data_IF_427441810801
#
_entry.id   IF_427441810801
#
_cell.length_a   1.000
_cell.length_b   1.000
_cell.length_c   1.000
_cell.angle_alpha   90.00
_cell.angle_beta   90.00
_cell.angle_gamma   90.00
#
_symmetry.space_group_name_H-M   'P 1'
#
loop_
_entity.id
_entity.type
_entity.pdbx_description
1 polymer ?
#
# COMPACT_ATOMS: atom_id res chain seq x y z
N UNK A 1 -9.48 10.01 23.48
CA UNK A 1 -10.24 9.35 23.28
C UNK A 1 -10.46 8.36 22.25
N UNK A 2 -10.69 7.10 22.28
CA UNK A 2 -10.73 6.10 21.29
C UNK A 2 -12.15 6.08 20.39
N UNK A 3 -11.45 5.99 19.03
CA UNK A 3 -12.21 6.05 17.92
C UNK A 3 -13.31 4.96 17.97
N UNK A 4 -14.27 5.61 17.83
CA UNK A 4 -15.71 4.36 17.65
C UNK A 4 -15.53 3.32 16.97
N UNK A 5 -16.37 2.19 17.29
CA UNK A 5 -16.04 0.97 16.35
C UNK A 5 -16.98 1.13 15.38
N UNK A 6 -16.61 0.19 14.24
CA UNK A 6 -17.83 0.22 12.85
C UNK A 6 -19.56 -0.32 13.41
N UNK A 7 -19.37 -0.85 14.12
CA UNK A 7 -20.31 -1.35 14.62
C UNK A 7 -21.42 -0.17 15.88
N UNK A 8 -20.73 0.62 16.46
CA UNK A 8 -21.19 1.11 17.20
C UNK A 8 -21.26 2.66 15.92
N UNK A 9 -20.94 2.97 15.23
CA UNK A 9 -21.06 3.62 13.98
C UNK A 9 -22.42 3.10 13.48
N UNK A 10 -22.41 2.13 12.82
CA UNK A 10 -23.81 1.36 12.14
C UNK A 10 -25.27 1.42 13.42
N UNK A 11 -24.98 1.14 14.37
CA UNK A 11 -25.67 1.28 15.34
C UNK A 11 -26.37 3.07 15.65
N UNK A 12 -24.85 3.88 15.70
CA UNK A 12 -25.81 5.51 15.38
C UNK A 12 -25.92 6.00 13.79
N UNK A 13 -26.10 5.34 12.79
CA UNK A 13 -26.62 5.77 11.39
C UNK A 13 -27.87 5.31 11.53
N UNK A 14 -28.73 3.93 12.18
CA UNK A 14 -29.33 3.05 12.45
C UNK A 14 -30.41 3.82 13.28
N UNK A 15 -29.83 4.64 14.46
CA UNK A 15 -30.22 5.49 15.60
C UNK A 15 -31.14 6.87 14.97
N UNK A 16 -30.26 7.51 13.75
CA UNK A 16 -30.25 8.67 13.60
C UNK A 16 -31.56 8.75 12.45
N UNK A 17 -31.26 7.76 11.33
CA UNK A 17 -32.15 7.78 9.81
C UNK A 17 -33.02 6.61 9.82
N UNK A 18 -33.02 5.56 11.16
CA UNK A 18 -34.24 4.64 11.78
C UNK A 18 -33.52 3.52 10.87
N UNK A 19 -33.91 2.46 10.30
CA UNK A 19 -33.93 1.42 10.11
C UNK A 19 -33.78 1.52 8.40
N UNK A 20 -32.61 0.71 7.35
CA UNK A 20 -32.93 0.86 6.08
C UNK A 20 -33.58 0.66 5.39
N UNK A 21 -33.88 -0.85 5.84
CA UNK A 21 -35.56 -1.09 4.99
C UNK A 21 -36.78 -0.56 5.36
N UNK A 22 -36.83 0.75 5.71
CA UNK A 22 -37.68 2.42 5.45
C UNK A 22 -37.39 2.78 4.48
N UNK A 23 -35.98 3.07 3.76
CA UNK A 23 -35.77 3.70 2.73
C UNK A 23 -36.01 2.74 1.29
N UNK A 24 -35.99 3.62 0.17
CA UNK A 24 -35.35 3.03 -0.97
C UNK A 24 -33.83 3.00 -1.26
N UNK A 25 -33.41 1.92 -2.14
CA UNK A 25 -32.40 1.61 -2.42
C UNK A 25 -31.66 3.09 -3.47
N UNK A 26 -31.06 3.42 -2.99
CA UNK A 26 -30.27 4.70 -4.03
C UNK A 26 -30.02 4.23 -5.53
N UNK A 27 -29.97 2.78 -5.20
CA UNK A 27 -29.08 1.87 -6.63
C UNK A 27 -30.63 2.43 -7.90
N UNK A 28 -31.50 1.59 -7.19
CA UNK A 28 -32.75 0.62 -7.77
C UNK A 28 -33.85 1.25 -7.72
N UNK A 29 -34.14 2.11 -6.50
CA UNK A 29 -35.71 1.90 -5.51
C UNK A 29 -36.44 1.19 -4.92
N UNK A 30 -35.81 -0.35 -4.88
CA UNK A 30 -36.59 -1.49 -4.17
C UNK A 30 -35.91 -1.14 -3.00
N UNK A 31 -36.68 -1.67 -1.66
CA UNK A 31 -36.55 -1.45 -0.35
C UNK A 31 -34.97 -2.00 0.15
N UNK A 32 -34.33 -1.18 0.93
CA UNK A 32 -33.29 -1.26 1.07
C UNK A 32 -33.04 -2.19 2.37
N UNK A 33 -31.51 -3.03 2.69
CA UNK A 33 -31.57 -3.35 3.22
C UNK A 33 -30.69 -3.40 4.52
N UNK A 34 -29.25 -2.21 3.91
CA UNK A 34 -28.36 -1.88 5.00
C UNK A 34 -27.87 -0.63 4.12
N UNK A 35 -27.11 0.68 5.35
CA UNK A 35 -26.55 1.30 5.56
C UNK A 35 -25.31 0.75 4.87
N UNK A 36 -24.81 1.56 3.22
CA UNK A 36 -23.85 1.51 2.51
C UNK A 36 -23.04 2.54 3.08
N UNK A 37 -21.77 2.78 3.40
CA UNK A 37 -20.58 3.56 3.75
C UNK A 37 -20.35 4.13 1.93
N UNK A 38 -20.60 5.54 1.68
CA UNK A 38 -20.36 6.24 0.36
C UNK A 38 -19.34 6.56 0.15
N UNK A 39 -18.01 5.79 0.79
CA UNK A 39 -16.30 6.16 0.75
C UNK A 39 -16.15 7.86 0.29
N UNK A 40 -16.92 8.55 0.67
CA UNK A 40 -17.11 10.09 0.42
C UNK A 40 -16.03 10.89 1.59
N UNK A 41 -15.81 10.32 2.69
CA UNK A 41 -15.60 10.99 4.37
C UNK A 41 -14.29 10.98 4.04
N UNK A 42 -13.85 12.48 3.85
CA UNK A 42 -12.18 12.67 4.28
C UNK A 42 -11.61 12.36 5.45
N UNK A 43 -12.06 12.11 6.50
CA UNK A 43 -12.06 11.65 7.53
C UNK A 43 -12.72 10.13 7.77
N UNK A 44 -12.18 9.53 6.90
CA UNK A 44 -12.59 8.11 6.54
C UNK A 44 -11.43 7.00 7.75
N UNK A 45 -12.05 6.56 8.42
CA UNK A 45 -11.61 5.65 9.58
C UNK A 45 -12.09 4.14 8.93
N UNK A 46 -10.59 3.53 9.37
CA UNK A 46 -10.32 1.83 8.85
C UNK A 46 -10.11 1.32 10.35
N UNK A 47 -11.06 0.24 10.51
CA UNK A 47 -11.22 -0.66 11.28
C UNK A 47 -9.83 -1.67 11.22
N UNK A 48 -9.70 -2.65 12.51
CA UNK A 48 -8.58 -3.72 12.42
C UNK A 48 -8.60 -4.51 11.46
N UNK A 49 -10.08 -4.98 10.67
CA UNK A 49 -10.12 -5.73 9.52
C UNK A 49 -10.20 -5.35 8.21
N UNK A 50 -10.06 -4.19 8.65
CA UNK A 50 -9.76 -3.30 6.63
C UNK A 50 -10.77 -2.85 6.39
N UNK A 51 -11.94 -2.78 7.06
CA UNK A 51 -13.06 -2.17 6.82
C UNK A 51 -13.40 -0.27 6.99
N UNK A 52 -13.45 0.15 5.97
CA UNK A 52 -13.86 1.35 5.70
C UNK A 52 -15.31 1.78 6.09
N UNK A 53 -14.95 3.02 7.29
CA UNK A 53 -16.07 4.00 7.90
C UNK A 53 -16.09 5.36 7.95
N UNK A 54 -17.35 6.33 7.88
CA UNK A 54 -17.35 7.09 8.36
C UNK A 54 -17.51 7.63 10.07
N UNK A 55 -17.49 8.40 10.70
CA UNK A 55 -18.38 8.63 11.69
C UNK A 55 -19.70 9.30 11.92
N UNK A 56 -19.71 10.27 10.74
CA UNK A 56 -20.58 11.02 10.30
C UNK A 56 -21.88 9.97 9.76
N UNK A 57 -23.24 10.01 9.90
CA UNK A 57 -24.13 9.25 9.62
C UNK A 57 -24.85 10.01 8.13
N UNK A 58 -24.20 11.26 7.89
CA UNK A 58 -24.81 11.63 6.59
C UNK A 58 -23.93 10.70 5.55
N UNK A 59 -22.59 9.91 5.61
CA UNK A 59 -22.25 9.51 4.70
C UNK A 59 -22.50 8.15 4.46
N UNK A 60 -23.53 7.48 4.46
CA UNK A 60 -24.42 5.89 4.98
C UNK A 60 -25.53 6.55 3.22
N UNK A 61 -25.86 5.37 2.71
CA UNK A 61 -26.66 5.31 2.12
C UNK A 61 -27.76 4.31 1.88
N UNK A 62 -28.69 4.36 1.60
CA UNK A 62 -29.44 3.03 2.30
C UNK A 62 -29.45 2.26 0.68
N UNK A 63 -28.71 0.68 0.89
CA UNK A 63 -28.50 0.24 -0.50
C UNK A 63 -29.43 -1.27 0.13
N UNK A 64 -29.89 -2.04 -0.82
CA UNK A 64 -30.04 -3.15 -0.87
C UNK A 64 -28.72 -4.37 -1.22
N UNK A 65 -28.57 -5.53 -0.69
CA UNK A 65 -27.71 -6.42 -0.93
C UNK A 65 -27.17 -6.18 -1.98
N UNK A 66 -28.05 -6.88 -3.31
CA UNK A 66 -27.15 -6.44 -5.00
C UNK A 66 -26.36 -5.53 -5.05
N UNK A 67 -27.13 -3.82 -4.58
CA UNK A 67 -26.52 -2.85 -4.80
C UNK A 67 -25.33 -2.34 -4.05
N UNK A 68 -25.32 -2.95 -2.57
CA UNK A 68 -24.75 -2.81 -1.64
C UNK A 68 -22.75 -3.62 -2.76
N UNK A 69 -23.31 -4.77 -2.54
CA UNK A 69 -22.24 -5.63 -2.87
C UNK A 69 -21.53 -4.80 -4.20
N UNK A 70 -22.32 -4.74 -5.44
CA UNK A 70 -21.64 -3.92 -6.60
C UNK A 70 -20.85 -2.34 -6.46
N UNK A 71 -21.29 -1.92 -5.30
CA UNK A 71 -20.92 -0.45 -4.93
C UNK A 71 -19.30 -0.71 -4.30
N UNK A 72 -19.73 -1.56 -3.25
CA UNK A 72 -18.32 -1.92 -2.52
C UNK A 72 -17.15 -2.60 -3.55
N UNK A 73 -17.61 -3.74 -4.44
CA UNK A 73 -17.00 -4.15 -5.39
C UNK A 73 -16.52 -3.17 -6.77
N UNK A 74 -17.17 -2.30 -6.93
CA UNK A 74 -16.67 -1.13 -7.95
C UNK A 74 -15.39 -0.38 -7.08
N UNK A 75 -15.80 -0.32 -6.28
CA UNK A 75 -15.12 0.44 -4.99
C UNK A 75 -13.37 0.10 -5.14
N UNK A 76 -13.30 -0.98 -4.52
CA UNK A 76 -12.31 -1.78 -4.15
C UNK A 76 -11.46 -1.92 -5.83
N UNK A 77 -12.20 -2.06 -6.61
CA UNK A 77 -11.75 -2.50 -8.16
C UNK A 77 -11.23 -1.11 -8.39
N UNK A 78 -11.22 0.00 -8.19
CA UNK A 78 -10.56 1.31 -8.42
C UNK A 78 -9.35 1.38 -7.85
N UNK A 79 -9.23 0.47 -6.81
CA UNK A 79 -8.21 0.37 -5.69
C UNK A 79 -8.46 1.33 -4.56
N UNK A 80 -8.22 1.42 -3.46
CA UNK A 80 -8.60 1.88 -1.88
C UNK A 80 -8.16 3.64 -2.72
N UNK A 81 -8.63 4.62 -2.89
CA UNK A 81 -8.21 5.85 -3.37
C UNK A 81 -7.13 6.84 -2.41
N UNK A 82 -7.26 6.23 -1.22
CA UNK A 82 -6.77 6.38 -0.12
C UNK A 82 -4.83 5.63 -0.49
N UNK A 83 -4.99 4.81 -0.81
CA UNK A 83 -4.00 3.62 -1.04
C UNK A 83 -3.00 4.77 -2.11
N UNK A 84 -3.74 5.17 -3.16
CA UNK A 84 -3.42 5.62 -4.71
C UNK A 84 -2.61 6.95 -4.19
N UNK A 85 -3.31 7.75 -3.13
CA UNK A 85 -2.36 9.20 -2.57
C UNK A 85 -1.53 9.07 -1.80
N UNK A 86 -1.55 7.61 -0.73
CA UNK A 86 -0.37 7.78 0.12
C UNK A 86 1.11 6.69 -0.98
N UNK A 87 0.38 6.10 -2.17
CA UNK A 87 1.44 5.97 -3.01
C UNK A 87 1.79 6.90 -3.53
N UNK A 88 1.15 7.73 -3.84
CA UNK A 88 1.78 9.14 -4.96
C UNK A 88 2.64 9.86 -4.00
N UNK A 89 1.97 10.16 -3.08
CA UNK A 89 2.96 10.94 -1.91
C UNK A 89 4.44 10.21 -1.84
N UNK A 90 4.29 9.40 -1.62
CA UNK A 90 5.82 7.93 -0.90
C UNK A 90 6.57 7.85 -2.05
N UNK A 91 5.37 8.33 -3.53
CA UNK A 91 6.59 7.83 -4.73
C UNK A 91 8.12 8.68 -4.97
N UNK A 92 8.09 9.46 -4.70
CA UNK A 92 9.73 10.16 -4.98
C UNK A 92 10.40 9.53 -3.32
N UNK A 93 10.04 9.16 -2.63
CA UNK A 93 10.69 8.83 -1.65
C UNK A 93 11.36 7.15 -1.85
N UNK A 94 10.32 6.13 -2.43
CA UNK A 94 10.42 5.03 -2.43
C UNK A 94 11.67 5.62 -3.78
N UNK A 95 11.19 5.73 -4.73
CA UNK A 95 12.30 6.38 -6.08
C UNK A 95 13.79 6.29 -5.49
N UNK A 96 13.79 7.67 -4.92
CA UNK A 96 15.21 8.19 -4.03
C UNK A 96 15.95 6.46 -3.24
N UNK A 97 14.56 5.92 -2.52
CA UNK A 97 15.78 4.74 -1.81
C UNK A 97 16.14 3.19 -2.75
N UNK A 98 15.32 3.48 -4.31
CA UNK A 98 15.65 2.56 -5.46
C UNK A 98 16.70 2.95 -5.84
N UNK A 99 17.11 4.16 -6.11
CA UNK A 99 18.45 4.88 -6.93
C UNK A 99 19.20 4.60 -5.76
N UNK A 100 19.57 5.07 -4.73
CA UNK A 100 20.00 4.67 -3.40
C UNK A 100 20.84 3.49 -3.45
N UNK A 101 19.98 2.26 -3.33
CA UNK A 101 20.26 0.85 -3.26
C UNK A 101 20.98 0.88 -4.26
N UNK A 102 20.66 1.28 -5.70
CA UNK A 102 21.30 0.84 -7.20
C UNK A 102 22.99 1.55 -6.77
N UNK A 103 22.91 2.98 -6.35
CA UNK A 103 24.54 3.21 -5.99
C UNK A 103 25.02 2.43 -5.22
N UNK A 104 24.69 1.68 -4.09
CA UNK A 104 25.29 1.35 -3.05
C UNK A 104 25.61 -0.15 -3.73
N UNK A 105 25.12 -0.85 -4.61
CA UNK A 105 25.37 -2.07 -5.05
C UNK A 105 26.55 -1.42 -6.13
N UNK A 106 26.45 -0.65 -6.66
CA UNK A 106 27.33 -0.28 -7.77
C UNK A 106 28.92 0.13 -7.11
N UNK A 107 28.52 0.66 -6.01
CA UNK A 107 29.68 0.91 -4.51
C UNK A 107 30.45 -0.31 -4.61
N UNK A 108 29.58 -1.42 -4.01
CA UNK A 108 29.75 -2.87 -3.42
C UNK A 108 30.54 -3.52 -4.77
N UNK A 109 30.25 -3.28 -5.72
CA UNK A 109 30.66 -4.06 -7.02
C UNK A 109 32.19 -3.54 -6.89
N UNK A 110 32.27 -1.99 -7.27
CA UNK A 110 33.74 -1.77 -7.33
C UNK A 110 34.83 -2.25 -6.44
N UNK A 111 34.20 -2.07 -4.64
CA UNK A 111 34.99 -2.58 -3.96
C UNK A 111 35.26 -3.78 -3.69
N UNK A 112 34.46 -4.78 -4.69
CA UNK A 112 34.68 -6.31 -4.55
C UNK A 112 35.63 -6.74 -5.92
N UNK A 113 35.68 -6.06 -6.75
CA UNK A 113 36.73 -5.38 -7.88
C UNK A 113 38.31 -5.13 -7.68
N UNK A 114 38.00 -4.42 -6.56
CA UNK A 114 39.25 -3.36 -6.54
C UNK A 114 39.77 -4.19 -5.17
N UNK A 115 39.43 -4.99 -4.33
CA UNK A 115 40.04 -6.22 -3.76
C UNK A 115 40.42 -7.26 -4.41
N UNK A 116 39.54 -7.43 -5.31
CA UNK A 116 40.36 -9.12 -6.21
C UNK A 116 41.77 -8.63 -6.62
N UNK A 117 41.71 -7.35 -7.34
CA UNK A 117 42.92 -7.15 -8.40
C UNK A 117 44.02 -6.63 -7.23
N UNK A 118 43.97 -6.53 -5.64
CA UNK A 118 44.69 -6.00 -4.91
C UNK A 118 45.51 -7.39 -4.32
N UNK A 119 44.05 -8.50 -4.47
CA UNK A 119 45.00 -9.52 -3.47
C UNK A 119 45.39 -10.60 -5.06
N UNK A 120 45.32 -10.58 -6.26
CA UNK A 120 45.67 -11.07 -7.87
C UNK A 120 47.07 -10.45 -7.45
N UNK A 121 47.73 -9.20 -7.39
CA UNK A 121 48.52 -8.37 -7.39
C UNK A 121 49.47 -9.54 -6.37
N UNK A 122 49.12 -9.60 -5.51
CA UNK A 122 50.00 -10.17 -4.19
C UNK A 122 50.09 -10.93 -4.25
N UNK A 123 49.10 -12.11 -4.86
CA UNK A 123 49.45 -13.12 -5.23
C UNK A 123 50.43 -13.51 -6.29
N UNK A 124 50.36 -12.73 -7.40
CA UNK A 124 51.44 -12.73 -8.36
C UNK A 124 52.13 -12.15 -8.64
N UNK A 125 52.96 -11.47 -7.46
CA UNK A 125 54.08 -10.76 -7.36
C UNK A 125 55.07 -11.63 -7.10
N UNK A 126 55.18 -12.59 -6.52
CA UNK A 126 56.11 -13.54 -6.08
C UNK A 126 56.50 -14.65 -7.61
N UNK A 127 55.25 -14.76 -8.71
CA UNK A 127 55.73 -15.48 -9.44
C UNK A 127 56.33 -14.75 -10.50
N UNK A 128 56.26 -12.86 -10.86
CA UNK A 128 57.14 -12.45 -11.51
C UNK A 128 58.15 -12.13 -11.30
N UNK A 129 58.42 -12.30 -9.79
CA UNK A 129 59.95 -12.39 -9.52
C UNK A 129 60.77 -13.32 -9.03
N UNK A 130 60.21 -14.27 -10.35
CA UNK A 130 61.09 -15.67 -9.96
C UNK A 130 61.57 -15.87 -10.79
N UNK A 131 63.45 -15.92 -10.49
CA UNK A 131 64.40 -15.85 -11.47
C UNK A 131 64.17 -17.18 -12.64
N UNK A 132 63.24 -18.47 -12.27
CA UNK A 132 63.33 -19.47 -13.00
C UNK A 132 62.73 -18.98 -14.18
N UNK A 133 61.78 -18.24 -14.32
CA UNK A 133 60.62 -17.78 -15.36
C UNK A 133 61.45 -17.23 -16.46
N UNK A 134 62.42 -17.23 -16.72
CA UNK A 134 63.48 -16.28 -17.68
C UNK A 134 64.12 -17.62 -18.39
N UNK A 135 64.20 -18.71 -18.12
CA UNK A 135 64.87 -20.35 -18.23
C UNK A 135 64.57 -20.75 -19.04
N UNK A 136 63.25 -20.46 -19.58
CA UNK A 136 62.32 -21.24 -20.83
C UNK A 136 61.78 -20.48 -21.87
N UNK A 137 63.06 -19.48 -22.56
CA UNK A 137 62.33 -18.79 -23.74
C UNK A 137 63.78 -18.86 -24.83
#
# INVERSE_FOLDING_TARGET
>A
MTAPSYSAVHARVQNARGRARRHACIDCGRPARQWSYDHADPAELVDARGMEYSTDPTHYDPRCNPCHRAFDSAYRKQGIPRLHALAAELEPQIRAAIAARKEARKASDVLAVEYWDDELERLSAPLRNDPRAERTA
#
